data_IF_823602302905
#
_entry.id   IF_823602302905
#
_cell.length_a   1.000
_cell.length_b   1.000
_cell.length_c   1.000
_cell.angle_alpha   90.00
_cell.angle_beta   90.00
_cell.angle_gamma   90.00
#
_symmetry.space_group_name_H-M   'P 1'
#
loop_
_entity.id
_entity.type
_entity.pdbx_description
1 polymer ?
#
# COMPACT_ATOMS: atom_id res chain seq x y z
N UNK A 1 1.82 -5.64 -28.42
CA UNK A 1 2.58 -6.17 -27.33
C UNK A 1 2.04 -5.52 -26.08
N UNK A 2 1.13 -6.03 -25.39
CA UNK A 2 0.62 -4.51 -24.29
C UNK A 2 -0.12 -5.04 -22.60
N UNK A 3 0.54 -6.59 -22.61
CA UNK A 3 0.52 -7.35 -21.53
C UNK A 3 1.44 -6.45 -20.06
N UNK A 4 2.51 -6.12 -20.56
CA UNK A 4 3.55 -5.93 -19.49
C UNK A 4 3.65 -4.94 -18.33
N UNK A 5 3.10 -3.91 -19.19
CA UNK A 5 2.64 -2.80 -18.48
C UNK A 5 1.91 -2.83 -16.92
N UNK A 6 0.94 -3.28 -17.12
CA UNK A 6 0.21 -3.78 -15.91
C UNK A 6 0.29 -4.64 -14.87
N UNK A 7 0.94 -5.24 -15.15
CA UNK A 7 2.02 -6.45 -13.94
C UNK A 7 2.88 -5.38 -13.42
N UNK A 8 3.45 -4.91 -13.84
CA UNK A 8 4.74 -4.19 -13.27
C UNK A 8 4.49 -3.12 -12.46
N UNK A 9 3.10 -2.26 -12.45
CA UNK A 9 2.34 -1.37 -11.67
C UNK A 9 1.55 -2.00 -10.43
N UNK A 10 1.09 -2.71 -10.78
CA UNK A 10 0.47 -3.99 -9.71
C UNK A 10 1.41 -4.46 -8.45
N UNK A 11 2.63 -4.96 -9.36
CA UNK A 11 3.65 -5.21 -8.30
C UNK A 11 4.38 -4.40 -7.36
N UNK A 12 4.38 -2.74 -7.67
CA UNK A 12 4.76 -1.77 -7.05
C UNK A 12 4.09 -1.02 -6.20
N UNK A 13 2.54 -0.93 -5.87
CA UNK A 13 1.83 -0.93 -5.26
C UNK A 13 1.67 -2.27 -4.24
N UNK A 14 1.58 -3.02 -4.51
CA UNK A 14 1.77 -3.90 -3.21
C UNK A 14 3.08 -4.10 -2.85
N UNK A 15 4.34 -4.16 -3.40
CA UNK A 15 5.57 -3.49 -2.33
C UNK A 15 5.50 -2.38 -1.44
N UNK A 16 4.87 -1.12 -2.11
CA UNK A 16 4.97 0.13 -1.34
C UNK A 16 3.83 0.01 -0.24
N UNK A 17 2.73 -0.95 -0.15
CA UNK A 17 2.02 -1.64 0.63
C UNK A 17 2.35 -2.32 1.99
N UNK A 18 3.32 -3.25 1.77
CA UNK A 18 4.15 -3.88 2.54
C UNK A 18 5.32 -3.38 3.00
N UNK A 19 5.92 -2.52 2.45
CA UNK A 19 6.71 -1.17 3.51
C UNK A 19 6.26 -0.35 3.97
N UNK A 20 5.25 0.33 3.60
CA UNK A 20 4.01 0.84 4.71
C UNK A 20 3.84 -0.20 5.46
N UNK A 21 3.04 -0.98 6.15
CA UNK A 21 2.70 -1.43 6.97
C UNK A 21 3.71 -1.80 7.65
N UNK A 22 4.90 -3.17 6.87
CA UNK A 22 6.30 -3.15 8.16
C UNK A 22 7.20 -1.78 8.48
N UNK A 23 7.43 -0.70 7.66
CA UNK A 23 8.37 0.22 7.72
C UNK A 23 7.66 1.10 9.19
N UNK A 24 6.31 1.93 8.18
CA UNK A 24 5.66 2.62 8.99
C UNK A 24 4.83 2.71 10.13
N UNK A 25 4.26 1.63 10.48
CA UNK A 25 3.26 0.99 11.09
C UNK A 25 3.87 -0.28 12.46
N UNK A 26 4.98 -0.94 11.75
CA UNK A 26 5.42 -2.19 12.26
C UNK A 26 4.68 -3.40 12.70
N UNK A 27 4.13 -3.62 10.84
CA UNK A 27 3.31 -4.74 10.73
C UNK A 27 2.05 -4.23 11.37
N UNK A 28 1.42 -3.09 11.69
CA UNK A 28 0.16 -2.96 12.83
C UNK A 28 -1.22 -2.46 11.19
N UNK A 29 -1.13 -3.57 11.15
CA UNK A 29 -2.47 -3.15 9.49
C UNK A 29 -3.50 -2.71 10.24
N UNK A 30 -3.82 -2.62 11.54
CA UNK A 30 -5.18 -1.60 12.02
C UNK A 30 -4.87 -0.22 11.77
N UNK A 31 -3.41 -0.02 12.35
CA UNK A 31 -3.17 1.04 12.28
C UNK A 31 -2.95 1.94 11.21
N UNK A 32 -2.44 0.94 9.94
CA UNK A 32 -1.88 1.06 8.27
C UNK A 32 -3.67 1.63 8.05
N UNK A 33 -4.32 0.62 8.47
CA UNK A 33 -5.40 0.85 7.88
C UNK A 33 -6.50 2.35 8.18
N UNK A 34 -6.25 2.58 9.49
CA UNK A 34 -6.62 4.42 10.28
C UNK A 34 -6.35 5.01 9.13
N UNK A 35 -4.63 4.94 9.41
CA UNK A 35 -3.94 6.21 8.43
C UNK A 35 -4.38 6.46 6.85
N UNK A 36 -4.76 5.14 6.41
CA UNK A 36 -5.27 5.29 4.70
C UNK A 36 -6.84 5.20 4.55
N UNK A 37 -7.47 5.53 5.73
CA UNK A 37 -8.84 5.40 6.06
C UNK A 37 -9.97 4.25 5.43
N UNK A 38 -9.34 3.04 5.44
CA UNK A 38 -9.26 1.84 5.00
C UNK A 38 -9.98 1.30 5.94
N UNK A 39 -10.84 -0.19 5.77
CA UNK A 39 -10.91 -0.93 6.88
C UNK A 39 -9.62 -1.72 6.88
N UNK A 40 -9.24 -3.04 7.79
CA UNK A 40 -8.10 -3.78 7.77
C UNK A 40 -8.30 -5.07 7.43
N UNK A 41 -9.56 -5.47 6.87
CA UNK A 41 -10.08 -6.46 5.97
C UNK A 41 -9.09 -5.93 4.37
N UNK A 42 -9.68 -4.75 4.50
CA UNK A 42 -9.60 -4.09 2.77
C UNK A 42 -7.82 -4.00 2.62
N UNK A 43 -7.18 -3.69 3.55
CA UNK A 43 -5.09 -4.15 3.38
C UNK A 43 -5.43 -4.97 3.40
N UNK A 44 -5.60 -5.99 3.95
CA UNK A 44 -5.21 -7.70 3.81
C UNK A 44 -5.57 -7.99 2.60
N UNK A 45 -6.99 -7.82 1.93
CA UNK A 45 -7.30 -8.24 0.96
C UNK A 45 -6.45 -7.35 0.02
N UNK A 46 -5.78 -6.34 -0.19
CA UNK A 46 -4.59 -5.76 -1.17
C UNK A 46 -3.34 -6.27 -0.74
N UNK A 47 -3.14 -6.83 0.53
CA UNK A 47 -1.54 -7.55 0.56
C UNK A 47 -1.85 -8.87 -0.34
N UNK A 48 -2.96 -9.78 -0.06
CA UNK A 48 -3.22 -11.02 -0.49
C UNK A 48 -3.46 -10.78 -1.97
N UNK A 49 -3.18 -9.51 -2.88
CA UNK A 49 -3.56 -9.66 -3.85
C UNK A 49 -4.94 -9.55 -4.42
N UNK A 50 -5.92 -10.04 -3.53
CA UNK A 50 -7.32 -9.94 -4.41
C UNK A 50 -7.67 -8.92 -4.45
N UNK A 51 -7.39 -7.25 -4.13
CA UNK A 51 -8.14 -6.23 -4.12
C UNK A 51 -6.42 -5.31 -5.06
N UNK A 52 -7.09 -4.77 -6.35
CA UNK A 52 -5.59 -4.23 -6.54
C UNK A 52 -5.81 -2.54 -5.65
N UNK A 53 -4.39 -2.23 -6.11
CA UNK A 53 -3.97 -0.36 -5.35
C UNK A 53 -4.07 0.15 -6.54
N UNK A 54 -4.97 1.06 -6.22
CA UNK A 54 -4.83 2.55 -7.09
C UNK A 54 -3.35 3.39 -7.13
N UNK A 55 -3.79 4.16 -7.95
CA UNK A 55 -2.85 5.14 -7.66
C UNK A 55 -3.09 6.12 -6.36
N UNK A 56 -3.91 6.79 -5.89
CA UNK A 56 -4.58 7.30 -5.12
C UNK A 56 -4.41 7.19 -3.50
N UNK A 57 -4.41 5.85 -3.56
CA UNK A 57 -3.91 4.95 -2.46
C UNK A 57 -2.26 5.01 -2.59
N UNK A 58 -1.33 4.65 -3.84
CA UNK A 58 0.01 4.96 -3.22
C UNK A 58 0.75 6.11 -3.14
N UNK A 59 -0.07 7.03 -3.93
CA UNK A 59 0.22 8.95 -3.63
C UNK A 59 -0.30 8.76 -2.48
N UNK A 60 -1.20 8.54 -1.33
CA UNK A 60 -1.43 8.22 -0.41
C UNK A 60 -0.65 7.39 0.58
N UNK A 61 -0.24 6.82 0.60
CA UNK A 61 0.91 6.00 1.16
C UNK A 61 2.38 6.85 1.20
N UNK A 62 2.48 7.20 0.05
CA UNK A 62 3.98 7.73 -0.21
C UNK A 62 3.43 9.62 0.73
N UNK A 63 2.61 10.00 0.58
CA UNK A 63 2.63 11.05 1.53
C UNK A 63 2.71 11.10 2.74
N UNK A 64 1.79 10.19 3.21
CA UNK A 64 1.90 10.05 4.89
C UNK A 64 3.26 9.88 5.24
N UNK A 65 3.87 8.93 4.56
CA UNK A 65 4.88 8.32 4.85
C UNK A 65 6.18 9.37 5.16
N UNK A 66 6.16 10.30 4.21
CA UNK A 66 6.93 11.26 4.14
C UNK A 66 7.09 12.56 5.78
N UNK A 67 4.91 12.61 5.87
CA UNK A 67 4.81 13.26 7.22
C UNK A 67 5.41 12.80 8.11
N UNK A 68 5.44 11.25 8.17
CA UNK A 68 5.76 10.47 9.12
C UNK A 68 7.15 10.18 9.60
N UNK A 69 8.04 10.82 7.85
CA UNK A 69 9.09 10.31 7.74
C UNK A 69 9.84 9.17 8.18
N UNK A 70 9.76 8.07 7.39
CA UNK A 70 9.85 6.94 7.66
C UNK A 70 10.07 6.45 5.58
N UNK A 71 10.62 5.67 5.41
CA UNK A 71 11.00 5.50 3.76
C UNK A 71 10.43 4.28 3.45
N UNK A 72 9.69 4.25 2.52
CA UNK A 72 9.30 3.13 1.59
C UNK A 72 9.06 4.10 0.11
#
# INVERSE_FOLDING_TARGET
METTQTQNDLRKGLDLLKDYCAIGFRSDINAAALSLGFEPGEIRSMLEGEKPIDEDTEIKMRAIARERNFGI
#
